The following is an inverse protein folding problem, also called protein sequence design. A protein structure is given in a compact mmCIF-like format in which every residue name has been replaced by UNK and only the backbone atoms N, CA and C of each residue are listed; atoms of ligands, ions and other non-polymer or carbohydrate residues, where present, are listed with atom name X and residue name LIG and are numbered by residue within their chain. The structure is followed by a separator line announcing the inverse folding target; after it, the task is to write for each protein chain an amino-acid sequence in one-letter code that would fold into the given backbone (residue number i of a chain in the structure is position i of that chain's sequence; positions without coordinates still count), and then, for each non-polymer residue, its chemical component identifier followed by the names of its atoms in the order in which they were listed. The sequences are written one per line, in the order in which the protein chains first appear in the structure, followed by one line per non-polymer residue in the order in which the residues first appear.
data_IF_323672602273
#
_entry.id   IF_323672602273
#
_cell.length_a   1.000
_cell.length_b   1.000
_cell.length_c   1.000
_cell.angle_alpha   90.00
_cell.angle_beta   90.00
_cell.angle_gamma   90.00
#
_symmetry.space_group_name_H-M   'P 1'
#
loop_
_entity.id
_entity.type
_entity.pdbx_description
1 polymer ?
#
# COMPACT_ATOMS: atom_id res chain seq x y z
N UNK A 1 5.12 -22.70 -11.11
CA UNK A 1 5.51 -21.57 -10.37
C UNK A 1 4.14 -20.86 -8.81
N UNK A 2 4.23 -20.60 -8.20
CA UNK A 2 3.35 -19.90 -7.17
C UNK A 2 3.70 -18.72 -7.13
N UNK A 3 2.87 -17.93 -7.85
CA UNK A 3 2.99 -15.75 -7.71
C UNK A 3 2.86 -15.69 -6.39
N UNK A 4 3.97 -15.13 -5.47
CA UNK A 4 3.80 -14.55 -4.62
C UNK A 4 3.05 -13.40 -4.18
N UNK A 5 2.12 -13.00 -3.06
CA UNK A 5 1.11 -12.59 -3.10
C UNK A 5 2.22 -10.69 -2.91
N UNK A 6 1.54 -9.79 -3.92
CA UNK A 6 1.94 -8.69 -3.67
C UNK A 6 2.17 -7.68 -2.56
N UNK A 7 2.96 -6.75 -1.91
CA UNK A 7 2.23 -5.94 -1.33
C UNK A 7 1.30 -5.70 -1.22
N UNK A 8 0.38 -4.68 -2.01
CA UNK A 8 -0.86 -4.80 -2.11
C UNK A 8 -1.92 -5.76 -1.76
N UNK A 9 -2.25 -7.12 -2.23
CA UNK A 9 -3.04 -7.81 -2.30
C UNK A 9 -2.96 -8.44 -0.63
N UNK A 10 -1.42 -8.38 -0.07
CA UNK A 10 -2.04 -8.46 1.28
C UNK A 10 -2.50 -8.11 2.08
N UNK A 11 -2.09 -6.76 1.81
CA UNK A 11 -2.94 -5.59 2.70
C UNK A 11 -4.25 -5.46 2.76
N UNK A 12 -4.97 -5.54 1.45
CA UNK A 12 -5.91 -5.70 0.49
C UNK A 12 -6.68 -7.14 1.96
N UNK A 13 -6.30 -8.15 1.46
CA UNK A 13 -6.73 -9.33 1.87
C UNK A 13 -6.49 -8.99 3.55
N UNK A 14 -6.18 -8.52 4.13
CA UNK A 14 -6.39 -8.07 5.29
C UNK A 14 -6.95 -7.46 5.98
N UNK A 15 -7.63 -6.51 5.42
CA UNK A 15 -8.78 -5.31 5.49
C UNK A 15 -9.90 -6.08 5.50
N UNK A 16 -9.62 -7.05 4.51
CA UNK A 16 -11.25 -7.55 4.07
C UNK A 16 -11.49 -8.79 4.72
N UNK A 17 -10.63 -9.42 5.40
CA UNK A 17 -10.68 -10.20 6.52
C UNK A 17 -11.08 -9.34 7.76
N UNK A 18 -10.32 -8.76 8.02
CA UNK A 18 -10.25 -7.82 9.47
C UNK A 18 -11.53 -7.22 9.67
N UNK A 19 -12.18 -6.75 8.31
CA UNK A 19 -13.13 -5.58 8.55
C UNK A 19 -14.71 -7.22 8.19
N UNK A 20 -14.39 -7.97 8.08
CA UNK A 20 -15.87 -8.64 7.65
C UNK A 20 -16.09 -8.64 6.57
N UNK A 21 -15.54 -8.38 5.45
CA UNK A 21 -16.25 -7.26 4.25
C UNK A 21 -16.36 -8.33 3.47
N UNK A 22 -17.46 -8.97 2.86
CA UNK A 22 -18.09 -9.47 1.63
C UNK A 22 -17.49 -9.01 0.41
N UNK A 23 -16.75 -10.01 -0.09
CA UNK A 23 -15.91 -9.95 -1.52
C UNK A 23 -16.92 -9.41 -2.62
N UNK A 24 -17.77 -10.21 -2.62
CA UNK A 24 -18.86 -9.56 -4.13
C UNK A 24 -19.53 -8.80 -3.87
N UNK A 25 -19.98 -7.69 -2.47
CA UNK A 25 -20.63 -6.59 -2.42
C UNK A 25 -19.68 -5.73 -2.67
N UNK A 26 -17.61 -5.93 -2.26
CA UNK A 26 -17.03 -5.07 -2.34
C UNK A 26 -16.81 -4.98 -4.05
N UNK A 27 -16.85 -5.95 -4.85
CA UNK A 27 -16.77 -6.24 -6.39
C UNK A 27 -17.66 -5.28 -7.30
N UNK A 28 -18.98 -5.29 -6.43
CA UNK A 28 -20.50 -4.15 -7.57
C UNK A 28 -19.90 -3.42 -6.73
N UNK A 29 -19.37 -3.00 -5.86
CA UNK A 29 -19.24 -1.37 -5.43
C UNK A 29 -18.31 -0.49 -6.06
N UNK A 30 -17.37 -1.36 -6.31
CA UNK A 30 -15.92 -1.17 -7.34
C UNK A 30 -16.14 -1.26 -8.75
N UNK A 31 -17.54 -1.87 -9.16
CA UNK A 31 -17.55 -1.80 -10.69
C UNK A 31 -16.65 -2.81 -11.16
N UNK A 32 -16.15 -3.88 -10.11
CA UNK A 32 -15.52 -4.99 -10.72
C UNK A 32 -15.81 -6.59 -10.65
N UNK A 33 -15.44 -7.39 -11.87
CA UNK A 33 -16.11 -8.30 -11.57
C UNK A 33 -15.89 -9.59 -10.91
N UNK A 34 -16.32 -10.31 -10.11
CA UNK A 34 -16.03 -11.21 -9.37
C UNK A 34 -14.37 -12.44 -9.43
N UNK A 35 -14.39 -12.65 -11.17
CA UNK A 35 -12.78 -13.56 -10.90
C UNK A 35 -12.04 -12.27 -10.73
N UNK A 36 -12.41 -11.02 -11.86
CA UNK A 36 -11.19 -10.27 -11.37
C UNK A 36 -10.64 -9.66 -9.61
N UNK A 37 -11.72 -9.47 -9.15
CA UNK A 37 -11.50 -9.27 -7.52
C UNK A 37 -10.85 -10.31 -6.83
N UNK A 38 -11.38 -11.54 -6.86
CA UNK A 38 -9.94 -12.19 -6.71
C UNK A 38 -8.95 -12.87 -7.22
N UNK A 39 -8.51 -12.33 -8.58
CA UNK A 39 -7.41 -11.70 -9.05
C UNK A 39 -6.32 -10.75 -8.05
N UNK A 40 -6.92 -9.60 -7.52
CA UNK A 40 -6.40 -8.39 -6.60
C UNK A 40 -6.30 -9.16 -5.51
N UNK A 41 -7.05 -10.08 -4.99
CA UNK A 41 -6.72 -10.14 -3.50
C UNK A 41 -5.98 -11.21 -3.74
N UNK A 42 -5.67 -12.11 -4.61
CA UNK A 42 -4.62 -13.36 -4.79
C UNK A 42 -3.62 -12.65 -5.58
N UNK A 43 -3.36 -11.30 -5.60
CA UNK A 43 -2.39 -10.89 -6.09
C UNK A 43 -1.75 -11.08 -7.29
N UNK A 44 -2.62 -11.60 -8.29
CA UNK A 44 -2.54 -12.48 -9.49
C UNK A 44 -2.64 -10.95 -10.58
N UNK A 45 -3.45 -9.95 -10.13
CA UNK A 45 -3.40 -8.80 -11.03
C UNK A 45 -3.37 -7.57 -10.20
N UNK A 46 -2.86 -6.88 -10.46
CA UNK A 46 -3.03 -5.67 -10.04
C UNK A 46 -4.34 -4.45 -10.14
N UNK A 47 -4.34 -3.69 -9.70
CA UNK A 47 -5.29 -2.63 -9.67
C UNK A 47 -5.59 -1.63 -10.71
N UNK A 48 -6.36 -1.23 -11.50
CA UNK A 48 -6.08 -0.61 -12.84
C UNK A 48 -5.82 0.80 -12.43
N UNK A 49 -6.07 1.63 -11.83
CA UNK A 49 -5.93 2.64 -11.12
C UNK A 49 -5.84 2.79 -9.87
N UNK A 50 -5.42 4.31 -9.06
CA UNK A 50 -5.45 4.80 -7.87
C UNK A 50 -7.15 4.87 -7.01
N UNK A 51 -7.89 5.36 -8.25
CA UNK A 51 -9.35 5.51 -8.49
C UNK A 51 -9.78 4.74 -7.29
N UNK A 52 -10.00 3.00 -8.30
CA UNK A 52 -10.11 1.96 -7.63
C UNK A 52 -10.06 1.86 -6.05
N UNK A 53 -8.17 1.80 -6.09
CA UNK A 53 -8.09 1.57 -4.90
C UNK A 53 -8.75 2.42 -3.71
N UNK A 54 -8.89 3.86 -3.88
CA UNK A 54 -9.46 4.55 -2.90
C UNK A 54 -11.04 3.81 -2.98
N UNK A 55 -11.90 3.59 -4.28
CA UNK A 55 -13.45 3.31 -4.16
C UNK A 55 -13.18 1.86 -3.12
N UNK A 56 -11.98 0.61 -3.25
CA UNK A 56 -12.33 0.07 -1.92
C UNK A 56 -11.86 0.25 -0.33
N UNK A 57 -11.09 1.31 -0.08
CA UNK A 57 -10.91 1.78 0.94
C UNK A 57 -11.77 2.56 1.43
N UNK A 58 -12.96 3.03 0.75
CA UNK A 58 -13.96 3.81 0.94
C UNK A 58 -14.97 2.68 1.40
N UNK A 59 -15.36 1.28 0.88
CA UNK A 59 -16.59 0.59 0.46
C UNK A 59 -15.88 -0.35 2.03
N UNK A 60 -14.48 -0.01 2.51
CA UNK A 60 -14.26 -0.99 3.57
C UNK A 60 -14.49 -0.32 4.63
N UNK A 61 -14.70 0.93 4.77
CA UNK A 61 -14.61 2.31 5.31
C UNK A 61 -13.24 2.15 6.54
N UNK A 62 -12.24 2.09 5.40
CA UNK A 62 -10.66 2.86 6.26
C UNK A 62 -10.57 3.33 6.80
N UNK A 63 -10.08 3.87 7.84
CA UNK A 63 -9.75 5.34 8.53
C UNK A 63 -8.70 5.73 7.28
N UNK A 64 -8.29 7.29 7.59
CA UNK A 64 -7.17 8.03 6.68
C UNK A 64 -5.90 7.53 6.80
N UNK A 65 -5.13 6.70 8.01
CA UNK A 65 -4.21 5.83 7.85
C UNK A 65 -4.20 4.82 7.13
N UNK A 66 -5.35 3.99 7.21
CA UNK A 66 -5.24 2.43 6.46
C UNK A 66 -5.61 2.60 4.82
N UNK A 67 -6.43 3.68 5.03
CA UNK A 67 -6.48 4.29 3.30
C UNK A 67 -5.02 4.81 2.94
N UNK A 68 -4.06 5.70 3.33
CA UNK A 68 -2.75 5.56 3.19
C UNK A 68 -1.81 4.59 3.00
N UNK A 69 -2.05 3.89 3.69
CA UNK A 69 -1.22 2.42 3.59
C UNK A 69 -1.74 1.05 2.42
N UNK A 70 -2.62 1.26 2.16
CA UNK A 70 -3.60 0.47 1.05
C UNK A 70 -3.15 1.30 -0.45
N UNK A 71 -2.84 2.34 -0.14
CA UNK A 71 -2.13 3.58 -1.33
C UNK A 71 -1.30 2.99 -2.15
N UNK A 72 -0.35 3.08 -0.70
CA UNK A 72 1.23 3.16 -0.35
C UNK A 72 1.88 1.90 -1.22
N UNK A 73 0.81 0.84 -0.47
CA UNK A 73 1.13 -0.19 -0.77
C UNK A 73 0.49 -0.93 -2.50
N UNK A 74 -0.41 -0.17 -2.89
CA UNK A 74 -0.52 0.08 -4.37
C UNK A 74 0.83 1.09 -5.32
N UNK A 75 1.07 1.74 -4.75
CA UNK A 75 2.23 2.30 -5.95
C UNK A 75 3.67 1.57 -5.79
N UNK A 76 4.05 0.89 -4.52
CA UNK A 76 5.09 0.15 -4.42
C UNK A 76 4.89 -1.25 -5.23
N UNK A 77 3.35 -1.72 -5.57
CA UNK A 77 2.75 -2.57 -6.37
C UNK A 77 3.66 -2.70 -8.17
N UNK A 78 2.88 -1.29 -8.31
CA UNK A 78 3.10 -1.02 -9.46
C UNK A 78 4.20 -0.53 -10.07
N UNK A 79 4.95 0.51 -9.44
CA UNK A 79 6.07 0.98 -10.04
C UNK A 79 7.70 -0.20 -9.71
N UNK A 80 7.31 -1.31 -9.08
CA UNK A 80 8.38 -1.95 -8.83
C UNK A 80 9.27 -1.53 -7.26
N UNK A 81 8.95 -2.37 -6.97
CA UNK A 81 9.98 -2.95 -5.30
C UNK A 81 11.27 -2.05 -5.65
N UNK A 82 11.92 -1.82 -6.09
CA UNK A 82 13.48 -1.20 -6.59
C UNK A 82 13.35 0.30 -6.77
N UNK A 83 12.40 0.51 -7.57
CA UNK A 83 12.10 2.32 -7.40
C UNK A 83 11.93 3.08 -5.79
N UNK A 84 10.92 2.66 -4.91
CA UNK A 84 9.98 2.61 -3.66
C UNK A 84 11.34 2.62 -2.93
N UNK A 85 11.93 1.83 -2.71
CA UNK A 85 12.86 1.87 -1.64
C UNK A 85 14.06 2.57 -1.70
N UNK A 86 14.69 3.02 -3.38
CA UNK A 86 15.86 3.87 -3.37
C UNK A 86 15.22 5.08 -3.50
N UNK A 87 14.05 5.54 -3.19
CA UNK A 87 13.85 6.70 -2.69
C UNK A 87 13.07 7.04 -1.29
N UNK A 88 12.90 5.76 -0.50
CA UNK A 88 12.60 5.61 0.62
C UNK A 88 13.83 6.08 1.34
N UNK A 89 15.11 4.98 0.59
CA UNK A 89 16.93 4.91 1.66
C UNK A 89 16.86 6.40 1.61
N UNK A 90 16.84 7.49 0.29
CA UNK A 90 17.18 8.51 0.07
C UNK A 90 16.70 9.66 1.30
N UNK A 91 15.19 9.52 1.39
CA UNK A 91 14.65 10.29 2.20
C UNK A 91 14.69 10.13 3.57
N UNK A 92 15.24 8.69 4.38
CA UNK A 92 16.01 8.44 5.73
C UNK A 92 16.89 8.82 5.82
N UNK A 93 18.22 8.59 4.85
CA UNK A 93 19.43 8.82 4.92
C UNK A 93 19.71 10.62 4.60
N UNK A 94 19.05 11.25 3.92
CA UNK A 94 18.96 13.09 3.97
C UNK A 94 18.17 13.33 5.73
N UNK A 95 17.04 12.03 6.00
CA UNK A 95 17.08 12.80 7.66
C UNK A 95 17.68 12.35 8.38
N UNK A 96 18.45 11.49 8.34
CA UNK A 96 19.79 11.19 9.09
C UNK A 96 21.35 12.25 9.20
N UNK A 97 20.99 12.80 7.82
CA UNK A 97 22.63 13.81 8.02
C UNK A 97 21.46 14.66 8.39
N UNK A 98 21.10 15.38 8.71
CA UNK A 98 20.20 16.64 9.01
C UNK A 98 20.31 16.85 10.62
N UNK A 99 20.26 15.51 10.90
CA UNK A 99 20.12 15.42 12.43
C UNK A 99 21.34 15.05 13.14
N UNK A 100 22.88 14.70 12.60
CA UNK A 100 24.05 14.98 12.74
C UNK A 100 25.30 16.02 12.80
N UNK A 101 24.49 17.19 12.44
CA UNK A 101 25.19 17.94 12.79
C UNK A 101 25.00 18.97 14.00
N UNK A 102 23.92 18.87 14.41
CA UNK A 102 23.61 19.57 15.64
C UNK A 102 24.37 19.02 16.94
N UNK A 103 24.64 17.69 16.86
CA UNK A 103 25.49 17.40 18.32
C UNK A 103 26.76 17.13 18.08
N UNK A 104 27.60 18.35 17.01
CA UNK A 104 28.74 18.60 16.98
C UNK A 104 29.45 19.72 17.58
N UNK A 105 28.06 20.44 17.52
CA UNK A 105 28.25 22.07 18.03
C UNK A 105 28.54 21.90 19.74
N UNK A 106 28.29 21.23 20.44
CA UNK A 106 28.19 20.99 21.96
C UNK A 106 28.90 20.36 22.61
N UNK A 107 30.22 19.94 22.41
CA UNK A 107 31.33 19.77 22.79
C UNK A 107 32.38 21.01 23.01
N UNK A 108 32.31 21.98 23.18
CA UNK A 108 33.28 23.34 23.39
C UNK A 108 32.34 24.21 23.42
N UNK A 109 32.06 24.25 25.34
CA UNK A 109 31.92 25.33 25.90
C UNK A 109 32.34 24.92 27.65
#
# INVERSE_FOLDING_TARGET
MTNLPTMFSKILSEYIKSKNIKTNLLAQYCGVDRSNMYKLISGKRNPGSEELVHKMADYMRLTPTECRELVEAYRITVTGYETYYRRKTIQDFIGNFSGKMDDIADISS
#
